data_IF_674204860357
#
_entry.id   IF_674204860357
#
_cell.length_a   1.000
_cell.length_b   1.000
_cell.length_c   1.000
_cell.angle_alpha   90.00
_cell.angle_beta   90.00
_cell.angle_gamma   90.00
#
_symmetry.space_group_name_H-M   'P 1'
#
loop_
_entity.id
_entity.type
_entity.pdbx_description
1 polymer ?
#
# COMPACT_ATOMS: atom_id res chain seq x y z
N UNK A 1 17.83 -3.73 -13.51
CA UNK A 1 18.12 -1.84 -13.65
C UNK A 1 16.84 -1.69 -13.89
N UNK A 2 15.73 -2.39 -14.47
CA UNK A 2 14.76 -1.75 -14.92
C UNK A 2 13.08 -1.41 -14.18
N UNK A 3 13.61 -2.09 -12.13
CA UNK A 3 12.56 -1.68 -11.57
C UNK A 3 13.23 -0.07 -10.90
N UNK A 4 14.15 0.21 -10.36
CA UNK A 4 14.45 1.73 -10.83
C UNK A 4 14.07 2.67 -11.46
N UNK A 5 14.13 3.16 -12.98
CA UNK A 5 13.70 3.28 -14.03
C UNK A 5 12.24 3.85 -13.79
N UNK A 6 11.30 2.56 -13.77
CA UNK A 6 9.67 2.35 -13.10
C UNK A 6 9.67 3.06 -12.12
N UNK A 7 10.71 2.92 -11.18
CA UNK A 7 10.07 3.56 -9.56
C UNK A 7 10.50 5.42 -10.09
N UNK A 8 11.30 5.74 -10.64
CA UNK A 8 11.87 6.69 -10.77
C UNK A 8 10.78 8.04 -11.71
N UNK A 9 10.17 7.27 -12.91
CA UNK A 9 8.99 7.77 -13.53
C UNK A 9 7.97 7.83 -12.95
N UNK A 10 7.33 6.66 -11.77
CA UNK A 10 6.41 6.76 -11.39
C UNK A 10 5.68 8.27 -10.18
N UNK A 11 7.33 8.25 -9.26
CA UNK A 11 7.46 9.62 -8.69
C UNK A 11 7.36 10.42 -9.40
N UNK A 12 8.19 10.67 -10.77
CA UNK A 12 8.24 12.20 -11.32
C UNK A 12 6.82 12.42 -11.87
N UNK A 13 5.81 11.32 -12.66
CA UNK A 13 4.40 11.17 -12.80
C UNK A 13 3.42 11.52 -12.05
N UNK A 14 3.61 11.42 -10.65
CA UNK A 14 2.96 11.49 -8.97
C UNK A 14 3.25 12.98 -9.22
N UNK A 15 4.43 13.30 -8.80
CA UNK A 15 4.77 14.48 -8.39
C UNK A 15 4.14 15.97 -9.15
N UNK A 16 4.47 15.38 -10.79
CA UNK A 16 4.28 15.88 -11.80
C UNK A 16 2.25 16.51 -11.78
N UNK A 17 1.81 15.63 -11.49
CA UNK A 17 0.61 15.40 -11.25
C UNK A 17 -0.46 16.18 -10.29
N UNK A 18 0.84 15.71 -8.99
CA UNK A 18 0.35 16.93 -7.40
C UNK A 18 0.23 18.41 -8.17
N UNK A 19 1.75 18.80 -8.79
CA UNK A 19 1.79 20.12 -8.69
C UNK A 19 1.06 20.94 -9.69
N UNK A 20 0.36 20.08 -10.71
CA UNK A 20 -0.81 20.51 -11.31
C UNK A 20 -2.16 20.76 -11.05
N UNK A 21 -2.68 19.59 -10.11
CA UNK A 21 -3.93 19.56 -9.21
C UNK A 21 -4.07 20.68 -8.25
N UNK A 22 -2.58 21.30 -7.75
CA UNK A 22 -3.10 22.45 -6.36
C UNK A 22 -3.04 21.90 -5.11
N UNK A 23 -3.21 22.98 -4.29
CA UNK A 23 -3.26 22.35 -2.94
C UNK A 23 -5.01 22.03 -2.38
N UNK A 24 -5.79 21.81 -3.73
CA UNK A 24 -7.18 21.37 -3.98
C UNK A 24 -7.55 20.02 -3.40
N UNK A 25 -6.80 18.78 -2.88
CA UNK A 25 -6.58 17.77 -2.57
C UNK A 25 -5.86 17.89 -1.55
N UNK A 26 -6.92 17.85 -0.50
CA UNK A 26 -6.09 17.29 0.84
C UNK A 26 -5.50 16.17 1.28
N UNK A 27 -4.97 15.60 0.40
CA UNK A 27 -4.17 13.93 0.37
C UNK A 27 -3.24 13.68 -0.15
N UNK A 28 -3.19 14.77 -0.83
CA UNK A 28 -1.85 15.01 -1.88
C UNK A 28 -0.35 14.27 -1.66
N UNK A 29 -0.12 14.61 -0.09
CA UNK A 29 0.84 14.36 0.53
C UNK A 29 0.60 12.81 0.63
N UNK A 30 -0.39 12.10 0.89
CA UNK A 30 -0.11 10.56 0.72
C UNK A 30 -0.13 9.77 -0.62
N UNK A 31 -0.82 10.42 -1.26
CA UNK A 31 -0.40 9.70 -2.44
C UNK A 31 0.74 9.73 -3.45
N UNK A 32 1.88 11.05 -2.84
CA UNK A 32 3.11 10.95 -2.94
C UNK A 32 3.82 10.07 -2.30
N UNK A 33 3.59 9.58 -1.52
CA UNK A 33 4.03 8.23 -0.95
C UNK A 33 4.14 7.01 -1.50
N UNK A 34 2.75 6.50 -2.13
CA UNK A 34 2.40 5.60 -3.15
C UNK A 34 3.55 4.62 -3.48
N UNK A 35 4.42 5.75 -4.38
CA UNK A 35 5.56 4.70 -5.25
C UNK A 35 6.19 4.31 -4.14
N UNK A 36 7.11 5.00 -3.06
CA UNK A 36 7.78 4.96 -2.23
C UNK A 36 7.62 3.80 -1.36
N UNK A 37 6.25 2.92 -0.85
CA UNK A 37 5.20 2.12 -1.00
C UNK A 37 6.03 1.15 -1.64
N UNK A 38 5.38 1.31 -2.79
CA UNK A 38 5.53 0.49 -3.95
C UNK A 38 6.40 -0.76 -4.18
N UNK A 39 7.55 0.74 -3.85
CA UNK A 39 9.32 0.18 -4.53
C UNK A 39 9.44 -0.48 -2.91
N UNK A 40 9.18 -0.21 -1.62
CA UNK A 40 9.35 -1.36 -0.69
C UNK A 40 9.01 -2.32 -0.70
N UNK A 41 7.34 -2.29 -1.23
CA UNK A 41 7.23 -3.66 -1.38
C UNK A 41 8.22 -4.71 -2.21
N UNK A 42 8.16 -4.59 -3.50
CA UNK A 42 9.17 -4.99 -4.50
C UNK A 42 10.43 -5.17 -3.68
N UNK A 43 11.15 -4.45 -2.83
CA UNK A 43 12.16 -4.96 -2.31
C UNK A 43 12.27 -5.92 -1.11
N UNK A 44 11.35 -5.66 -0.40
CA UNK A 44 10.63 -6.49 0.31
C UNK A 44 10.41 -8.19 0.18
N UNK A 45 9.73 -8.63 -1.63
CA UNK A 45 9.33 -9.68 -1.85
C UNK A 45 11.12 -9.87 -2.50
N UNK A 46 12.04 -9.31 -2.55
CA UNK A 46 13.98 -10.03 -2.82
C UNK A 46 14.37 -9.90 -1.87
N UNK A 47 14.40 -9.59 -0.66
CA UNK A 47 14.89 -9.90 0.70
C UNK A 47 14.96 -11.19 1.14
N UNK A 48 15.97 -12.15 0.85
CA UNK A 48 16.02 -13.38 1.36
C UNK A 48 15.59 -13.24 2.96
N UNK A 49 15.52 -11.92 4.16
CA UNK A 49 15.26 -12.44 5.53
C UNK A 49 13.41 -11.99 5.43
N UNK A 50 12.75 -11.66 4.34
CA UNK A 50 11.11 -11.64 4.28
C UNK A 50 10.59 -13.22 4.47
N UNK A 51 9.85 -13.50 5.14
CA UNK A 51 8.93 -15.12 5.29
C UNK A 51 8.43 -14.96 4.02
N UNK A 52 8.39 -16.39 3.26
CA UNK A 52 7.91 -16.77 2.32
C UNK A 52 6.37 -16.52 2.26
N UNK A 53 5.54 -16.49 3.03
CA UNK A 53 4.17 -15.96 3.46
C UNK A 53 3.81 -14.96 3.24
N UNK A 54 4.69 -14.49 4.01
CA UNK A 54 4.81 -12.69 3.54
C UNK A 54 5.11 -11.90 2.40
N UNK A 55 6.00 -12.60 1.76
CA UNK A 55 6.39 -12.77 0.26
C UNK A 55 4.90 -12.85 -0.65
N UNK A 56 4.70 -14.01 -0.57
CA UNK A 56 3.75 -14.19 -0.90
C UNK A 56 2.13 -13.02 -0.80
N UNK A 57 1.82 -12.67 0.17
CA UNK A 57 1.06 -11.57 0.51
C UNK A 57 1.25 -10.06 -0.16
N UNK A 58 2.48 -10.19 -0.38
CA UNK A 58 3.15 -8.91 -0.96
C UNK A 58 2.67 -9.27 -2.09
N UNK A 59 3.36 -10.46 -3.24
CA UNK A 59 2.84 -10.79 -4.50
C UNK A 59 1.81 -10.73 -4.74
N UNK A 60 0.95 -10.83 -4.54
CA UNK A 60 -0.87 -10.68 -4.50
C UNK A 60 -0.81 -9.09 -4.66
N UNK A 61 -0.59 -8.62 -3.60
CA UNK A 61 -0.74 -6.96 -3.62
C UNK A 61 0.09 -6.30 -5.06
N UNK A 62 1.24 -6.72 -5.27
CA UNK A 62 1.61 -5.97 -5.86
C UNK A 62 1.31 -6.68 -7.16
N UNK A 63 0.71 -7.80 -7.38
CA UNK A 63 0.45 -8.19 -9.06
C UNK A 63 -1.18 -7.84 -8.81
N UNK A 64 -1.52 -6.97 -8.25
CA UNK A 64 -2.87 -6.21 -8.15
C UNK A 64 -2.69 -4.78 -8.48
N UNK A 65 -1.60 -4.29 -8.20
CA UNK A 65 -1.88 -2.77 -8.18
C UNK A 65 -0.93 -2.72 -9.85
N UNK A 66 -0.50 -3.74 -10.38
CA UNK A 66 -0.05 -3.85 -11.83
C UNK A 66 -0.93 -4.90 -12.99
N UNK A 67 -1.76 -5.40 -12.33
CA UNK A 67 -2.63 -5.95 -13.13
C UNK A 67 -4.02 -4.84 -13.90
N UNK A 68 -3.87 -4.93 -14.95
CA UNK A 68 -4.93 -4.43 -15.86
C UNK A 68 -6.52 -4.85 -15.95
N UNK A 69 -6.94 -5.80 -14.91
CA UNK A 69 -7.80 -6.26 -14.99
C UNK A 69 -9.57 -6.13 -13.40
N UNK A 70 -8.47 -4.89 -12.67
CA UNK A 70 -9.47 -4.58 -11.89
C UNK A 70 -10.48 -5.94 -10.89
N UNK A 71 -9.75 -6.39 -10.17
CA UNK A 71 -10.61 -7.86 -10.15
C UNK A 71 -11.39 -7.67 -8.50
N UNK A 72 -11.87 -6.83 -8.05
CA UNK A 72 -12.84 -6.44 -6.81
C UNK A 72 -13.62 -5.76 -7.84
N UNK A 73 -14.95 -6.22 -7.97
CA UNK A 73 -15.77 -5.21 -8.53
C UNK A 73 -16.43 -4.11 -7.51
N UNK A 74 -16.82 -3.37 -8.19
CA UNK A 74 -17.19 -2.26 -8.10
C UNK A 74 -18.82 -2.55 -7.25
N UNK A 75 -19.42 -3.13 -7.14
CA UNK A 75 -20.52 -3.79 -6.60
C UNK A 75 -20.43 -4.23 -5.50
N UNK A 76 -19.27 -4.60 -4.86
CA UNK A 76 -19.04 -4.83 -3.09
C UNK A 76 -18.72 -3.86 -2.07
N UNK A 77 -18.90 -2.24 -2.61
CA UNK A 77 -18.75 -1.71 -1.53
C UNK A 77 -19.65 -0.39 -1.37
N UNK A 78 -21.15 -0.55 -2.40
CA UNK A 78 -22.15 0.31 -2.15
C UNK A 78 -21.71 1.77 -2.38
N UNK A 79 -22.99 2.66 -1.57
CA UNK A 79 -22.88 4.11 -2.68
C UNK A 79 -21.86 4.72 -1.68
N UNK A 80 -20.55 4.64 -1.08
CA UNK A 80 -19.71 4.67 0.19
C UNK A 80 -18.26 4.10 -0.77
N UNK A 81 -18.16 4.80 -2.24
CA UNK A 81 -17.24 4.43 -2.91
C UNK A 81 -15.78 4.50 -2.15
N UNK A 82 -15.38 3.77 -1.33
CA UNK A 82 -13.89 3.74 -1.33
C UNK A 82 -13.10 3.12 -2.22
N UNK A 83 -11.99 3.44 -2.53
CA UNK A 83 -11.09 2.39 -3.47
C UNK A 83 -10.56 1.67 -2.76
N UNK A 84 -10.61 0.27 -3.45
CA UNK A 84 -10.72 -0.51 -2.90
C UNK A 84 -9.06 -0.92 -2.29
N UNK A 85 -8.24 -0.67 -3.57
CA UNK A 85 -6.90 -0.41 -3.34
C UNK A 85 -6.37 0.28 -2.49
N UNK A 86 -6.87 1.23 -1.77
CA UNK A 86 -6.74 2.11 -0.74
C UNK A 86 -6.53 1.29 0.54
N UNK A 87 -8.03 0.47 0.95
CA UNK A 87 -7.92 -0.58 1.71
C UNK A 87 -6.71 -2.17 1.82
N UNK A 88 -6.72 -2.35 0.54
CA UNK A 88 -5.88 -3.02 0.33
C UNK A 88 -4.33 -2.77 0.31
N UNK A 89 -3.74 -1.66 0.48
CA UNK A 89 -2.44 -0.84 0.53
C UNK A 89 -2.73 -0.94 2.48
N UNK A 90 -3.53 -0.43 2.92
CA UNK A 90 -3.04 -0.27 4.28
C UNK A 90 -3.31 -1.20 4.85
N UNK A 91 -4.42 -2.35 5.09
CA UNK A 91 -3.85 -3.25 5.22
C UNK A 91 -2.61 -3.86 4.99
N UNK A 92 -2.03 -4.38 3.97
CA UNK A 92 -0.88 -4.67 3.45
C UNK A 92 0.60 -3.79 4.35
N UNK A 93 0.00 -3.02 4.45
CA UNK A 93 1.10 -1.73 5.30
C UNK A 93 1.12 -2.58 6.88
N UNK A 94 -0.06 -2.40 7.37
CA UNK A 94 -0.38 -3.30 8.48
C UNK A 94 0.11 -4.59 8.80
N UNK A 95 -0.01 -5.49 8.02
CA UNK A 95 0.25 -7.12 8.30
C UNK A 95 2.02 -6.92 8.12
N UNK A 96 2.67 -6.11 7.24
CA UNK A 96 3.98 -5.65 6.90
C UNK A 96 4.51 -5.49 8.68
N UNK A 97 4.00 -4.38 9.57
CA UNK A 97 4.78 -3.63 9.60
C UNK A 97 4.29 -4.86 11.50
N UNK A 98 3.65 -5.66 11.17
CA UNK A 98 3.72 -7.08 12.73
C UNK A 98 4.51 -8.90 12.18
N UNK A 99 4.49 -8.57 10.47
CA UNK A 99 4.98 -9.91 9.78
C UNK A 99 6.55 -9.83 9.69
N UNK A 100 7.50 -8.68 9.18
CA UNK A 100 8.32 -8.50 8.90
C UNK A 100 9.11 -8.19 10.21
N UNK A 101 10.67 -7.95 10.18
CA UNK A 101 11.49 -7.30 11.21
C UNK A 101 11.75 -5.91 10.88
N UNK A 102 11.76 -5.20 12.30
CA UNK A 102 12.02 -3.78 11.90
C UNK A 102 12.96 -3.45 11.17
N UNK A 103 13.81 -3.96 11.22
CA UNK A 103 15.26 -3.94 10.59
C UNK A 103 15.38 -3.96 9.16
N UNK A 104 14.54 -5.06 8.83
CA UNK A 104 14.68 -5.57 7.38
C UNK A 104 13.81 -4.73 7.03
N UNK A 105 12.68 -4.15 7.28
CA UNK A 105 11.46 -2.77 7.06
C UNK A 105 12.38 -1.64 6.42
N UNK A 106 12.99 -0.82 7.73
CA UNK A 106 14.22 0.39 7.59
C UNK A 106 15.13 0.00 6.45
N UNK A 107 15.83 -1.19 6.58
CA UNK A 107 17.11 -1.65 5.32
C UNK A 107 16.39 -1.23 4.22
N UNK A 108 15.18 -1.81 4.06
CA UNK A 108 14.41 -1.93 2.51
C UNK A 108 13.52 -0.50 1.98
N UNK A 109 13.25 0.35 3.02
CA UNK A 109 12.88 1.89 2.59
C UNK A 109 13.53 2.61 1.88
N UNK A 110 13.14 3.45 0.95
CA UNK A 110 13.56 3.90 -0.20
C UNK A 110 13.66 5.40 0.09
N UNK A 111 12.94 5.69 1.16
CA UNK A 111 13.10 7.30 1.12
C UNK A 111 13.75 7.50 2.31
N UNK A 112 14.18 8.99 2.57
CA UNK A 112 14.52 9.50 4.02
C UNK A 112 13.57 9.72 4.72
N UNK A 113 12.54 9.63 5.19
CA UNK A 113 11.44 9.99 5.33
C UNK A 113 11.35 8.70 6.22
N UNK A 114 10.92 9.05 7.95
CA UNK A 114 10.33 7.95 9.06
C UNK A 114 9.51 6.98 8.04
N UNK A 115 9.85 5.93 7.78
CA UNK A 115 9.08 4.52 7.11
C UNK A 115 8.15 4.87 8.45
N UNK A 116 8.05 3.73 9.75
CA UNK A 116 7.04 4.30 11.00
C UNK A 116 5.72 5.29 11.11
N UNK A 117 6.66 6.29 11.39
CA UNK A 117 5.64 7.22 11.74
C UNK A 117 4.94 7.63 10.24
N UNK A 118 5.32 7.48 8.75
CA UNK A 118 4.52 7.70 7.46
C UNK A 118 3.94 6.77 7.56
N UNK A 119 4.31 5.24 7.59
CA UNK A 119 2.95 4.17 7.81
C UNK A 119 1.75 4.63 8.80
N UNK A 120 2.09 4.64 9.95
CA UNK A 120 1.20 5.07 11.01
C UNK A 120 0.04 6.36 10.51
N UNK A 121 0.99 7.14 9.64
CA UNK A 121 -0.11 8.65 9.63
C UNK A 121 -1.13 8.01 8.50
N UNK A 122 -0.53 6.96 7.39
CA UNK A 122 -1.72 6.68 6.35
C UNK A 122 -2.32 5.75 6.56
N UNK A 123 -2.15 4.39 7.76
CA UNK A 123 -3.29 3.79 8.77
C UNK A 123 -4.38 4.66 9.01
N UNK A 124 -4.04 5.42 9.71
CA UNK A 124 -4.28 6.58 10.74
C UNK A 124 -5.63 7.21 9.73
N UNK A 125 -5.37 8.13 8.47
CA UNK A 125 -5.87 8.71 7.98
C UNK A 125 -6.89 7.76 6.72
N UNK A 126 -6.59 6.52 6.29
CA UNK A 126 -7.40 5.57 5.71
C UNK A 126 -8.25 4.84 6.86
N UNK A 127 -8.21 4.72 8.09
CA UNK A 127 -9.03 4.52 9.19
C UNK A 127 -10.31 5.48 9.01
N UNK A 128 -9.96 6.71 9.56
CA UNK A 128 -10.89 8.15 9.04
C UNK A 128 -11.58 8.05 8.11
N UNK A 129 -11.12 7.91 6.91
CA UNK A 129 -12.15 7.55 5.56
C UNK A 129 -13.05 6.25 5.24
N UNK A 130 -12.12 5.05 5.60
CA UNK A 130 -12.94 3.98 5.82
C UNK A 130 -13.87 3.81 6.38
N UNK A 131 -13.74 4.72 7.67
CA UNK A 131 -14.78 4.11 8.81
C UNK A 131 -14.45 3.13 9.33
N UNK A 132 -14.54 3.04 11.01
CA UNK A 132 -14.51 1.88 12.08
C UNK A 132 -15.29 0.30 11.10
N UNK A 133 -16.60 0.80 10.64
CA UNK A 133 -17.10 -0.45 9.67
C UNK A 133 -16.70 -1.50 8.65
N UNK A 134 -16.40 -0.45 8.13
CA UNK A 134 -15.58 -1.40 6.62
C UNK A 134 -14.51 -1.42 6.72
N UNK A 135 -13.78 -0.94 7.40
CA UNK A 135 -12.12 -1.57 8.26
C UNK A 135 -12.34 -3.36 8.81
N UNK A 136 -13.17 -2.97 9.58
CA UNK A 136 -13.73 -4.51 10.35
C UNK A 136 -14.41 -5.51 9.68
N UNK A 137 -15.19 -5.09 8.71
CA UNK A 137 -15.87 -6.42 7.81
C UNK A 137 -14.35 -6.57 6.60
N UNK A 138 -13.48 -5.86 5.99
CA UNK A 138 -12.48 -6.35 5.21
C UNK A 138 -11.35 -7.19 5.97
N UNK A 139 -10.56 -6.32 7.29
CA UNK A 139 -9.94 -7.04 8.04
C UNK A 139 -10.76 -8.46 8.55
N UNK A 140 -12.25 -8.90 8.43
CA UNK A 140 -12.58 -10.35 8.72
C UNK A 140 -12.37 -10.79 6.98
N UNK A 141 -13.02 -10.24 5.89
CA UNK A 141 -12.55 -10.82 4.39
C UNK A 141 -11.42 -11.32 4.73
N UNK A 142 -10.24 -10.78 4.29
CA UNK A 142 -9.03 -10.61 4.21
C UNK A 142 -8.43 -12.17 5.08
N UNK A 143 -8.73 -12.11 5.96
CA UNK A 143 -8.22 -12.82 8.13
C UNK A 143 -9.02 -13.93 7.27
N UNK A 144 -10.40 -14.39 7.05
CA UNK A 144 -10.83 -15.48 6.59
C UNK A 144 -10.85 -15.95 4.92
N UNK A 145 -10.51 -15.29 4.18
CA UNK A 145 -10.76 -16.14 2.53
C UNK A 145 -9.60 -16.04 1.94
N UNK A 146 -8.37 -15.15 2.30
CA UNK A 146 -7.13 -14.52 1.19
C UNK A 146 -6.05 -15.23 2.08
N UNK A 147 -6.09 -15.11 3.47
CA UNK A 147 -4.67 -15.31 4.52
C UNK A 147 -5.28 -15.59 5.66
N UNK A 148 -5.52 -17.55 5.39
CA UNK A 148 -5.48 -17.93 6.64
C UNK A 148 -4.51 -18.41 7.40
N UNK A 149 -4.40 -18.22 8.82
CA UNK A 149 -3.46 -18.01 9.69
C UNK A 149 -2.77 -19.97 9.80
#
# INVERSE_FOLDING_TARGET
MEGMDFYRELRQKTSAWAKEKGKSYQYIEYLLLAPDFFYLLVRLMLDRRVPARAKFKIGLVVAYYISPLDIIPEAMLGPVGFSDDLVLAVWTINSLLKSVDRQVLLDNWPSQTDLLATAEKIVTVADQWIGKGAYQKLRSFFKTRVFKD
#
